data_IF_936042109077
#
_entry.id   IF_936042109077
#
_cell.length_a   1.000
_cell.length_b   1.000
_cell.length_c   1.000
_cell.angle_alpha   90.00
_cell.angle_beta   90.00
_cell.angle_gamma   90.00
#
_symmetry.space_group_name_H-M   'P 1'
#
loop_
_entity.id
_entity.type
_entity.pdbx_description
1 polymer ?
#
# COMPACT_ATOMS: atom_id res chain seq x y z
N UNK A 1 45.46 32.11 -5.47
CA UNK A 1 44.26 31.89 -6.87
C UNK A 1 43.65 30.78 -7.35
N UNK A 2 43.65 29.58 -6.24
CA UNK A 2 42.98 28.39 -6.33
C UNK A 2 42.10 28.04 -5.29
N UNK A 3 41.68 28.94 -4.42
CA UNK A 3 40.58 28.74 -3.07
C UNK A 3 38.85 29.04 -3.89
N UNK A 4 39.71 29.96 -4.95
CA UNK A 4 38.22 30.61 -5.51
C UNK A 4 37.41 29.68 -6.75
N UNK A 5 38.14 28.63 -7.36
CA UNK A 5 38.07 27.63 -8.25
C UNK A 5 37.17 26.47 -7.34
N UNK A 6 37.61 26.16 -6.10
CA UNK A 6 37.06 25.49 -5.30
C UNK A 6 35.55 25.94 -4.75
N UNK A 7 35.80 27.08 -4.46
CA UNK A 7 34.28 27.35 -3.52
C UNK A 7 33.79 27.13 -4.51
N UNK A 8 33.45 27.73 -6.24
CA UNK A 8 32.86 27.75 -7.04
C UNK A 8 32.23 26.06 -7.90
N UNK A 9 33.30 25.05 -7.26
CA UNK A 9 32.79 23.70 -7.63
C UNK A 9 32.15 23.45 -6.56
N UNK A 10 32.28 23.59 -5.61
CA UNK A 10 31.73 23.26 -4.24
C UNK A 10 30.33 23.22 -4.48
N UNK A 11 30.18 25.13 -4.27
CA UNK A 11 28.98 25.63 -4.77
C UNK A 11 27.62 24.66 -5.81
N UNK A 12 28.18 24.16 -6.69
CA UNK A 12 27.91 24.27 -7.88
C UNK A 12 27.42 22.55 -7.97
N UNK A 13 27.93 21.67 -7.11
CA UNK A 13 28.07 20.19 -6.77
C UNK A 13 26.48 20.45 -5.49
N UNK A 14 26.48 21.39 -4.94
CA UNK A 14 25.07 21.52 -3.83
C UNK A 14 24.07 21.94 -4.74
N UNK A 15 24.12 23.09 -5.45
CA UNK A 15 23.31 23.39 -6.24
C UNK A 15 22.31 22.18 -7.04
N UNK A 16 23.09 21.84 -7.50
CA UNK A 16 23.16 20.43 -8.45
C UNK A 16 22.37 19.97 -7.65
N UNK A 17 22.57 19.20 -6.69
CA UNK A 17 22.06 18.30 -5.65
C UNK A 17 20.69 18.97 -5.03
N UNK A 18 21.01 19.63 -4.73
CA UNK A 18 19.33 20.43 -4.00
C UNK A 18 18.07 20.42 -5.64
N UNK A 19 18.41 20.36 -6.55
CA UNK A 19 17.81 21.07 -7.49
C UNK A 19 17.13 19.59 -8.25
N UNK A 20 18.10 18.56 -7.90
CA UNK A 20 17.50 16.96 -8.43
C UNK A 20 16.46 16.29 -7.13
N UNK A 21 17.41 17.00 -5.49
CA UNK A 21 15.94 16.02 -4.57
C UNK A 21 15.07 17.15 -4.61
N UNK A 22 15.12 18.40 -5.03
CA UNK A 22 13.79 19.10 -5.19
C UNK A 22 12.64 18.58 -6.59
N UNK A 23 12.99 18.31 -7.29
CA UNK A 23 11.99 18.20 -8.73
C UNK A 23 12.16 16.66 -8.27
N UNK A 24 12.26 15.92 -7.17
CA UNK A 24 11.85 14.19 -6.86
C UNK A 24 10.86 14.54 -5.70
N UNK A 25 11.02 15.20 -4.92
CA UNK A 25 10.04 15.33 -4.03
C UNK A 25 8.56 16.41 -4.59
N UNK A 26 8.94 17.06 -5.25
CA UNK A 26 7.67 17.68 -6.34
C UNK A 26 6.92 16.86 -7.21
N UNK A 27 7.76 15.50 -7.70
CA UNK A 27 7.04 15.02 -8.79
C UNK A 27 5.89 13.75 -7.67
N UNK A 28 6.44 13.56 -6.38
CA UNK A 28 5.68 12.50 -5.52
C UNK A 28 4.32 12.79 -4.87
N UNK A 29 4.09 14.18 -4.83
CA UNK A 29 2.96 15.28 -4.70
C UNK A 29 2.22 14.94 -6.00
N UNK A 30 2.06 14.47 -7.20
CA UNK A 30 1.30 14.61 -8.29
C UNK A 30 0.51 13.52 -8.07
N UNK A 31 0.50 12.16 -7.44
CA UNK A 31 0.46 11.01 -7.22
C UNK A 31 -1.28 10.85 -6.47
N UNK A 32 -1.20 12.00 -5.34
CA UNK A 32 -2.52 11.89 -4.10
C UNK A 32 -4.14 12.66 -4.84
N UNK A 33 -4.02 12.77 -6.16
CA UNK A 33 -5.44 13.52 -6.88
C UNK A 33 -6.03 11.96 -7.90
N UNK A 34 -6.34 11.09 -6.83
CA UNK A 34 -7.79 10.43 -7.28
C UNK A 34 -8.11 9.33 -6.26
N UNK A 35 -8.89 10.72 -5.32
CA UNK A 35 -9.39 9.97 -4.35
C UNK A 35 -11.22 9.37 -5.32
N UNK A 36 -11.19 8.48 -5.67
CA UNK A 36 -12.46 8.09 -6.25
C UNK A 36 -13.86 7.45 -4.72
N UNK A 37 -14.68 8.71 -4.99
CA UNK A 37 -16.09 8.01 -4.53
C UNK A 37 -16.99 6.97 -4.86
N UNK A 38 -17.35 6.30 -4.03
CA UNK A 38 -17.94 4.98 -4.13
C UNK A 38 -19.24 5.29 -4.15
N UNK A 39 -19.98 6.01 -4.95
CA UNK A 39 -21.25 6.25 -5.76
C UNK A 39 -21.99 5.25 -4.88
N UNK A 40 -23.03 5.42 -4.43
CA UNK A 40 -24.53 4.08 -4.11
C UNK A 40 -25.81 4.53 -4.95
N UNK A 41 -25.81 3.57 -5.70
CA UNK A 41 -26.71 2.83 -5.87
C UNK A 41 -27.50 1.77 -6.34
N UNK A 42 -28.74 1.00 -5.62
CA UNK A 42 -28.95 -0.03 -5.37
C UNK A 42 -29.63 -0.91 -6.44
N UNK A 43 -29.56 -1.95 -6.02
CA UNK A 43 -30.46 -3.11 -7.20
C UNK A 43 -30.19 -4.81 -6.92
N UNK A 44 -30.94 -5.48 -6.42
CA UNK A 44 -30.42 -6.91 -5.90
C UNK A 44 -31.07 -8.09 -5.00
N UNK A 45 -32.34 -7.34 -4.69
CA UNK A 45 -33.23 -8.16 -4.16
C UNK A 45 -33.08 -10.04 -4.41
N UNK A 46 -31.77 -10.68 -3.40
CA UNK A 46 -32.23 -11.83 -3.16
C UNK A 46 -31.99 -12.64 -2.29
N UNK A 47 -33.82 -12.70 -1.30
CA UNK A 47 -34.32 -13.44 -0.43
C UNK A 47 -33.53 -14.33 -0.57
N UNK A 48 -33.15 -15.18 0.79
CA UNK A 48 -33.76 -16.70 1.50
C UNK A 48 -32.93 -17.56 1.43
N UNK A 49 -32.14 -17.81 1.59
CA UNK A 49 -31.22 -18.90 1.94
C UNK A 49 -30.26 -18.91 3.25
N UNK A 50 -30.60 -18.12 4.46
CA UNK A 50 -29.58 -18.14 5.90
C UNK A 50 -28.91 -19.90 5.91
N UNK A 51 -27.80 -20.06 6.04
CA UNK A 51 -27.51 -21.41 6.01
C UNK A 51 -26.96 -21.42 7.64
N UNK A 52 -27.80 -22.39 8.59
CA UNK A 52 -26.62 -22.01 10.08
C UNK A 52 -25.72 -22.44 10.04
N UNK A 53 -25.01 -21.79 10.36
CA UNK A 53 -23.40 -21.78 10.76
C UNK A 53 -23.56 -22.38 12.12
N UNK A 54 -22.77 -23.87 12.24
CA UNK A 54 -22.96 -24.23 13.91
C UNK A 54 -21.94 -23.86 14.08
N UNK A 55 -22.06 -22.85 15.46
CA UNK A 55 -20.75 -22.34 16.18
C UNK A 55 -20.34 -21.07 16.23
N UNK A 56 -21.46 -19.95 15.64
CA UNK A 56 -21.48 -18.55 16.00
C UNK A 56 -22.29 -18.15 17.00
N UNK A 57 -22.42 -19.37 17.91
CA UNK A 57 -23.35 -18.80 19.10
C UNK A 57 -22.02 -18.50 20.57
N UNK A 58 -21.82 -17.70 20.84
CA UNK A 58 -20.47 -17.40 22.22
C UNK A 58 -19.03 -17.09 21.87
N UNK A 59 -19.17 -15.94 21.05
CA UNK A 59 -18.36 -15.16 21.70
C UNK A 59 -19.44 -14.27 22.55
N UNK A 60 -19.01 -14.55 23.75
CA UNK A 60 -20.06 -14.02 25.18
C UNK A 60 -19.76 -12.36 24.82
N UNK A 61 -20.65 -12.13 24.50
CA UNK A 61 -21.62 -10.38 24.83
C UNK A 61 -20.52 -10.34 26.33
N UNK A 62 -19.24 -9.42 26.18
CA UNK A 62 -18.66 -8.68 26.88
C UNK A 62 -19.46 -8.04 27.14
N UNK A 63 -19.80 -7.83 28.37
CA UNK A 63 -21.22 -7.14 29.08
C UNK A 63 -20.10 -5.23 28.85
N UNK A 64 -20.62 -4.94 28.39
CA UNK A 64 -19.71 -3.68 27.91
C UNK A 64 -20.35 -2.06 28.95
N UNK A 65 -20.73 -2.78 30.01
CA UNK A 65 -21.25 -2.02 31.61
C UNK A 65 -19.71 -1.73 32.24
N UNK A 66 -19.77 -0.19 32.37
CA UNK A 66 -18.79 -0.04 33.41
C UNK A 66 -18.56 -0.61 34.13
N UNK A 67 -17.22 -1.25 34.58
CA UNK A 67 -16.98 -1.59 35.96
C UNK A 67 -16.72 -0.74 36.41
N UNK A 68 -16.91 -0.71 38.05
CA UNK A 68 -16.91 -0.17 38.96
C UNK A 68 -15.51 -0.04 39.39
N UNK A 69 -15.02 1.36 39.74
CA UNK A 69 -13.66 1.63 39.82
C UNK A 69 -13.35 1.33 41.51
N UNK A 70 -12.60 0.66 41.30
CA UNK A 70 -11.51 -0.33 42.66
C UNK A 70 -10.56 0.70 42.66
N UNK A 71 -10.17 1.57 44.00
CA UNK A 71 -8.94 2.24 43.81
C UNK A 71 -8.33 1.03 45.33
N UNK A 72 -7.18 0.89 45.08
CA UNK A 72 -6.29 0.23 46.13
C UNK A 72 -5.17 1.26 46.25
N UNK A 73 -5.08 1.03 47.58
CA UNK A 73 -3.49 2.03 48.48
C UNK A 73 -2.35 1.23 48.38
N UNK A 74 -1.12 1.17 47.92
CA UNK A 74 -0.23 0.78 48.56
C UNK A 74 0.89 1.96 48.92
N UNK A 75 1.56 1.19 49.78
CA UNK A 75 2.73 1.73 50.57
C UNK A 75 3.83 1.92 49.54
N UNK A 76 4.87 3.36 49.74
CA UNK A 76 6.01 4.05 49.06
C UNK A 76 7.28 2.56 48.92
N UNK A 77 6.91 1.93 50.03
CA UNK A 77 7.96 0.91 50.13
C UNK A 77 7.42 -0.73 48.98
N UNK A 78 5.99 -0.74 48.82
CA UNK A 78 5.87 -1.25 48.32
C UNK A 78 5.59 -1.23 46.38
N UNK A 79 5.40 -0.13 46.61
CA UNK A 79 5.56 0.75 44.86
C UNK A 79 7.17 0.28 45.03
N UNK A 80 8.09 0.66 45.60
CA UNK A 80 9.54 0.70 45.03
C UNK A 80 9.92 -0.62 45.00
N UNK A 81 9.27 -1.71 45.95
CA UNK A 81 10.30 -2.96 46.25
C UNK A 81 9.81 -3.88 44.60
N UNK A 82 8.14 -3.50 44.33
CA UNK A 82 7.43 -3.96 43.24
C UNK A 82 8.38 -3.29 41.77
N UNK A 83 8.16 -2.16 41.64
CA UNK A 83 9.32 -1.61 40.49
C UNK A 83 9.02 -1.68 39.80
N UNK A 84 7.13 -0.95 40.29
CA UNK A 84 6.15 0.07 39.52
C UNK A 84 6.58 1.13 38.71
N UNK A 85 6.61 1.40 37.86
CA UNK A 85 6.89 2.17 36.78
C UNK A 85 5.82 2.92 36.45
N UNK A 86 5.49 3.98 35.99
CA UNK A 86 3.96 4.54 35.70
C UNK A 86 4.65 5.83 34.45
N UNK A 87 3.95 5.41 33.74
CA UNK A 87 4.07 6.56 32.38
C UNK A 87 2.60 7.11 31.64
N UNK A 88 2.29 8.73 31.38
CA UNK A 88 2.02 9.17 31.17
C UNK A 88 0.72 8.47 30.16
N UNK A 89 -0.68 8.37 29.99
CA UNK A 89 -1.15 8.18 28.19
C UNK A 89 -1.35 9.22 27.64
N UNK A 90 -0.91 9.19 26.43
CA UNK A 90 -1.15 9.95 25.48
C UNK A 90 -1.33 9.30 24.07
N UNK A 91 -3.01 9.82 23.61
CA UNK A 91 -2.98 9.73 22.21
C UNK A 91 -1.98 9.95 21.39
N UNK A 92 -2.17 9.02 20.07
CA UNK A 92 -0.84 8.99 19.30
C UNK A 92 -1.89 8.43 18.00
N UNK A 93 -1.51 8.92 16.91
CA UNK A 93 -1.17 8.03 15.38
C UNK A 93 -1.01 6.58 15.53
N UNK A 94 -1.53 5.64 15.42
CA UNK A 94 -0.66 4.92 15.46
C UNK A 94 0.06 4.27 14.40
N UNK A 95 1.32 4.75 14.09
CA UNK A 95 2.03 4.21 12.61
C UNK A 95 2.20 2.89 12.86
N UNK A 96 1.31 1.87 12.22
CA UNK A 96 1.84 0.50 11.59
C UNK A 96 2.02 -0.13 10.53
N UNK A 97 2.85 -0.70 10.45
CA UNK A 97 3.42 -1.57 8.96
C UNK A 97 3.27 -2.77 8.63
N UNK A 98 2.65 -2.89 7.38
CA UNK A 98 2.10 -4.17 7.11
C UNK A 98 2.73 -4.75 5.77
N UNK A 99 3.49 -5.94 6.37
CA UNK A 99 4.38 -6.48 4.76
C UNK A 99 3.26 -7.62 4.11
N UNK A 100 3.29 -7.72 3.21
CA UNK A 100 2.17 -8.29 2.19
C UNK A 100 2.74 -8.91 1.23
N UNK A 101 2.91 -10.29 0.36
CA UNK A 101 2.87 -10.31 -0.10
C UNK A 101 1.98 -10.43 -1.42
N UNK A 102 2.55 -9.96 -2.81
CA UNK A 102 1.62 -9.59 -4.09
C UNK A 102 2.31 -10.83 -5.15
N UNK A 103 1.56 -10.55 -6.30
CA UNK A 103 1.89 -11.82 -7.42
C UNK A 103 2.02 -10.29 -8.69
N UNK A 104 2.50 -10.98 -9.06
CA UNK A 104 3.03 -10.28 -11.05
C UNK A 104 2.17 -10.74 -11.68
N UNK A 105 1.17 -10.01 -12.26
CA UNK A 105 0.32 -10.43 -13.11
C UNK A 105 0.14 -9.68 -14.39
N UNK A 106 -0.12 -10.28 -15.88
CA UNK A 106 -0.42 -9.72 -17.11
C UNK A 106 -1.30 -8.38 -16.45
N UNK A 107 -0.99 -7.46 -17.30
CA UNK A 107 -1.83 -6.18 -17.83
C UNK A 107 -2.92 -7.02 -18.58
N UNK A 108 -4.12 -7.05 -18.10
CA UNK A 108 -5.60 -7.93 -19.07
C UNK A 108 -5.81 -6.25 -20.08
N UNK A 109 -5.77 -5.30 -19.54
CA UNK A 109 -5.88 -4.50 -20.36
C UNK A 109 -4.68 -3.72 -21.84
N UNK A 110 -3.86 -4.54 -21.25
CA UNK A 110 -2.42 -4.70 -22.38
C UNK A 110 -2.67 -6.31 -23.53
N UNK A 111 -3.21 -7.04 -23.13
CA UNK A 111 -3.15 -8.25 -23.70
C UNK A 111 -3.88 -8.59 -24.84
N UNK A 112 -3.61 -8.93 -25.55
CA UNK A 112 -3.95 -9.33 -27.04
C UNK A 112 -3.43 -10.44 -27.67
N UNK A 113 -5.01 -11.30 -28.14
CA UNK A 113 -4.54 -12.69 -28.39
C UNK A 113 -4.70 -11.92 -30.15
N UNK A 114 -4.06 -12.26 -30.77
CA UNK A 114 -3.88 -11.61 -32.39
C UNK A 114 -4.38 -13.06 -33.25
N UNK A 115 -5.39 -12.48 -34.07
CA UNK A 115 -6.26 -13.69 -34.98
C UNK A 115 -5.73 -13.32 -36.08
N UNK A 116 -5.69 -14.32 -37.33
CA UNK A 116 -5.63 -13.40 -38.33
C UNK A 116 -7.23 -13.10 -38.68
N UNK A 117 -7.61 -12.28 -39.82
CA UNK A 117 -8.63 -11.62 -40.59
C UNK A 117 -9.37 -12.78 -41.64
N UNK A 118 -8.43 -13.36 -42.54
CA UNK A 118 -8.99 -14.51 -43.69
C UNK A 118 -8.00 -15.65 -43.28
N UNK A 119 -8.51 -17.01 -44.27
CA UNK A 119 -8.09 -18.28 -44.10
C UNK A 119 -6.62 -17.74 -45.20
N UNK A 120 -5.71 -18.51 -44.62
CA UNK A 120 -4.35 -18.31 -45.92
C UNK A 120 -3.24 -20.19 -44.70
N UNK A 121 -2.36 -19.64 -45.81
CA UNK A 121 -1.05 -20.90 -45.12
C UNK A 121 0.02 -19.73 -44.54
N UNK A 122 0.82 -20.22 -43.09
CA UNK A 122 1.89 -19.35 -42.29
C UNK A 122 3.01 -20.18 -43.09
N UNK A 123 3.42 -19.12 -43.54
CA UNK A 123 4.93 -19.39 -44.74
C UNK A 123 6.59 -19.10 -44.22
N UNK A 124 6.45 -18.32 -42.99
CA UNK A 124 7.44 -17.46 -42.20
C UNK A 124 6.86 -17.43 -40.69
N UNK A 125 7.48 -17.87 -39.57
CA UNK A 125 7.32 -17.23 -38.03
C UNK A 125 8.18 -16.45 -37.64
N UNK A 126 7.98 -14.99 -37.53
CA UNK A 126 9.37 -14.17 -36.78
C UNK A 126 9.83 -14.06 -35.54
N UNK A 127 8.84 -14.34 -35.14
CA UNK A 127 9.37 -14.37 -33.58
C UNK A 127 8.94 -15.65 -32.58
N UNK A 128 9.90 -15.88 -31.41
CA UNK A 128 9.08 -16.92 -30.46
C UNK A 128 8.45 -16.35 -29.18
N UNK A 129 8.64 -17.73 -28.97
CA UNK A 129 7.75 -17.27 -27.20
C UNK A 129 8.13 -16.88 -26.31
N UNK A 130 8.28 -16.12 -25.60
CA UNK A 130 9.11 -15.35 -24.84
C UNK A 130 9.59 -13.98 -25.21
N UNK A 131 9.81 -13.73 -26.34
CA UNK A 131 10.50 -12.44 -26.64
C UNK A 131 9.77 -11.48 -26.55
N UNK A 132 10.23 -10.32 -26.48
CA UNK A 132 9.65 -9.21 -26.02
C UNK A 132 9.30 -8.22 -27.63
N UNK A 133 7.87 -8.32 -28.03
CA UNK A 133 7.59 -7.89 -29.38
C UNK A 133 7.50 -6.14 -28.97
N UNK A 134 7.23 -4.94 -29.86
CA UNK A 134 6.80 -4.22 -29.82
C UNK A 134 5.74 -3.81 -30.80
N UNK A 135 4.99 -2.39 -30.85
CA UNK A 135 4.01 -2.25 -31.74
C UNK A 135 4.33 -2.31 -33.40
N UNK A 136 3.41 -2.85 -33.86
CA UNK A 136 4.00 -3.07 -35.02
C UNK A 136 4.78 -4.11 -35.86
N UNK A 137 5.87 -4.43 -34.97
CA UNK A 137 6.19 -5.77 -35.55
C UNK A 137 5.39 -6.89 -36.04
N UNK A 138 6.26 -7.06 -37.38
CA UNK A 138 5.57 -8.54 -37.76
C UNK A 138 5.74 -10.20 -36.95
N UNK A 139 4.65 -10.69 -36.98
CA UNK A 139 5.10 -11.83 -36.47
C UNK A 139 4.92 -13.24 -36.84
N UNK A 140 3.82 -13.07 -38.29
CA UNK A 140 4.25 -13.97 -38.98
C UNK A 140 3.58 -13.66 -40.76
#
# INVERSE_FOLDING_TARGET
>A
MRWTVVAIAAGALIALGATGAWLYLRSAMKMQATSATPSATAGGEMAGMKMPVPGAESAARADTAPLPDVTITLTQEAVDRAGIEVTPVRRDTAAGSLRLSGVVEANDYRQVAVTPIAAGRVTRVAVALGDRVTRGQSLA
#
